data_IF_099651789441
#
_entry.id   IF_099651789441
#
_cell.length_a   1.000
_cell.length_b   1.000
_cell.length_c   1.000
_cell.angle_alpha   90.00
_cell.angle_beta   90.00
_cell.angle_gamma   90.00
#
_symmetry.space_group_name_H-M   'P 1'
#
loop_
_entity.id
_entity.type
_entity.pdbx_description
1 polymer ?
#
# COMPACT_ATOMS: atom_id res chain seq x y z
N UNK A 1 36.69 64.84 -59.07
CA UNK A 1 37.33 63.00 -59.71
C UNK A 1 36.17 62.07 -59.15
N UNK A 2 35.70 61.73 -60.40
CA UNK A 2 34.67 60.85 -60.56
C UNK A 2 34.96 59.50 -59.96
N UNK A 3 33.87 59.13 -59.63
CA UNK A 3 33.44 57.00 -59.68
C UNK A 3 32.99 56.54 -58.58
N UNK A 4 31.60 56.75 -58.19
CA UNK A 4 30.28 56.08 -59.08
C UNK A 4 31.19 54.31 -59.31
N UNK A 5 30.15 53.37 -58.56
CA UNK A 5 29.57 52.73 -58.65
C UNK A 5 29.34 51.03 -58.26
N UNK A 6 27.64 50.84 -57.70
CA UNK A 6 27.35 49.61 -57.43
C UNK A 6 27.17 48.94 -58.79
N UNK A 7 27.37 47.11 -59.00
CA UNK A 7 26.14 47.03 -59.30
C UNK A 7 25.70 45.53 -58.66
N UNK A 8 24.48 45.55 -58.21
CA UNK A 8 23.06 45.27 -58.86
C UNK A 8 22.56 43.63 -58.92
N UNK A 9 21.64 43.32 -58.76
CA UNK A 9 20.95 42.47 -59.44
C UNK A 9 21.14 40.55 -58.23
N UNK A 10 20.16 39.94 -57.56
CA UNK A 10 19.03 39.78 -58.31
C UNK A 10 19.11 37.58 -58.92
N UNK A 11 17.96 37.21 -58.14
CA UNK A 11 17.81 36.00 -58.32
C UNK A 11 18.29 34.77 -57.77
N UNK A 12 17.25 34.18 -56.84
CA UNK A 12 16.69 32.93 -56.04
C UNK A 12 15.80 32.25 -57.13
N UNK A 13 16.22 31.67 -57.35
CA UNK A 13 15.32 30.18 -57.94
C UNK A 13 15.32 29.43 -56.57
N UNK A 14 13.92 29.17 -56.69
CA UNK A 14 13.70 27.71 -56.37
C UNK A 14 13.52 26.90 -57.19
N UNK A 15 14.29 25.52 -57.29
CA UNK A 15 13.36 24.28 -57.87
C UNK A 15 14.29 23.79 -57.59
N UNK A 16 14.14 22.32 -56.60
CA UNK A 16 14.16 20.70 -56.69
C UNK A 16 15.46 20.52 -58.21
N UNK A 17 16.01 19.31 -57.17
CA UNK A 17 16.46 18.03 -57.68
C UNK A 17 17.41 16.92 -57.35
N UNK A 18 17.10 16.36 -56.21
CA UNK A 18 18.08 15.38 -55.20
C UNK A 18 18.01 14.45 -56.54
N UNK A 19 19.30 13.67 -56.85
CA UNK A 19 19.34 12.14 -56.79
C UNK A 19 21.24 12.16 -55.94
N UNK A 20 21.68 11.18 -54.86
CA UNK A 20 22.42 10.22 -54.94
C UNK A 20 23.39 11.10 -54.05
N UNK A 21 24.24 10.11 -52.64
CA UNK A 21 23.55 9.02 -52.25
C UNK A 21 23.93 8.98 -50.64
N UNK A 22 22.67 8.02 -50.12
CA UNK A 22 23.18 7.76 -48.76
C UNK A 22 23.69 6.72 -48.39
N UNK A 23 25.17 6.44 -48.29
CA UNK A 23 25.71 4.90 -48.41
C UNK A 23 25.73 4.41 -46.99
N UNK A 24 24.63 3.62 -47.08
CA UNK A 24 24.31 2.73 -45.85
C UNK A 24 25.21 1.56 -45.35
N UNK A 25 26.04 1.88 -44.92
CA UNK A 25 26.79 1.16 -43.78
C UNK A 25 27.42 1.54 -42.17
N UNK A 26 26.04 0.99 -41.45
CA UNK A 26 26.29 0.77 -39.91
C UNK A 26 24.35 0.22 -39.58
N UNK A 27 24.25 -1.18 -40.19
CA UNK A 27 23.42 -1.72 -39.83
C UNK A 27 23.66 -2.54 -38.39
N UNK A 28 23.83 -2.75 -37.37
CA UNK A 28 24.13 -3.45 -35.88
C UNK A 28 24.79 -2.49 -34.80
N UNK A 29 24.06 -2.34 -33.31
CA UNK A 29 23.38 -2.95 -33.02
C UNK A 29 22.24 -2.32 -32.15
N UNK A 30 20.79 -2.58 -32.10
CA UNK A 30 20.03 -2.18 -31.12
C UNK A 30 20.69 -2.92 -29.84
N UNK A 31 21.73 -2.24 -28.90
CA UNK A 31 21.42 -3.30 -27.65
C UNK A 31 20.35 -2.62 -26.60
N UNK A 32 19.04 -2.52 -27.34
CA UNK A 32 17.64 -2.41 -26.36
C UNK A 32 17.74 -4.16 -26.01
N UNK A 33 17.40 -4.24 -24.44
CA UNK A 33 17.43 -5.22 -23.56
C UNK A 33 18.68 -5.62 -22.75
N UNK A 34 19.11 -4.64 -21.98
CA UNK A 34 19.83 -5.00 -21.17
C UNK A 34 18.46 -5.35 -19.91
N UNK A 35 18.37 -6.33 -19.68
CA UNK A 35 17.21 -6.52 -18.80
C UNK A 35 18.17 -6.03 -16.89
N UNK A 36 17.62 -5.08 -16.81
CA UNK A 36 17.69 -4.79 -15.30
C UNK A 36 17.15 -5.68 -13.99
N UNK A 37 17.64 -6.57 -13.91
CA UNK A 37 17.88 -7.71 -12.94
C UNK A 37 17.62 -7.03 -11.57
N UNK A 38 16.25 -6.52 -11.34
CA UNK A 38 16.17 -5.65 -10.04
C UNK A 38 15.99 -6.69 -9.01
N UNK A 39 16.50 -7.22 -7.83
CA UNK A 39 16.27 -7.80 -7.08
C UNK A 39 15.80 -7.30 -5.40
N UNK A 40 14.46 -6.98 -5.25
CA UNK A 40 14.26 -6.54 -4.61
C UNK A 40 14.12 -7.60 -2.80
N UNK A 41 14.85 -7.59 -2.05
CA UNK A 41 15.17 -8.20 -1.18
C UNK A 41 14.07 -7.51 -0.70
N UNK A 42 12.94 -8.16 -0.13
CA UNK A 42 11.93 -7.42 1.09
C UNK A 42 12.50 -7.22 2.36
N UNK A 43 13.39 -6.26 2.42
CA UNK A 43 13.30 -5.87 3.95
C UNK A 43 12.61 -5.90 4.60
N UNK A 44 11.65 -6.38 5.23
CA UNK A 44 10.88 -6.17 6.11
C UNK A 44 10.54 -5.01 6.66
N UNK A 45 10.13 -4.23 6.62
CA UNK A 45 9.67 -2.39 7.03
C UNK A 45 9.51 -1.28 6.56
N UNK A 46 9.73 -0.68 5.61
CA UNK A 46 10.26 0.79 5.07
C UNK A 46 9.18 0.99 3.94
N UNK A 47 7.70 0.89 4.18
CA UNK A 47 7.04 1.12 3.29
C UNK A 47 6.46 2.34 4.23
N UNK A 48 6.48 3.71 3.74
CA UNK A 48 5.92 4.53 4.10
C UNK A 48 4.38 4.24 4.32
N UNK A 49 4.04 4.53 5.98
CA UNK A 49 2.70 4.23 5.88
C UNK A 49 2.07 5.57 5.97
N UNK A 50 1.10 5.86 4.87
CA UNK A 50 0.83 6.97 4.70
C UNK A 50 -0.51 7.09 5.46
N UNK A 51 -1.47 8.31 5.80
CA UNK A 51 -1.72 8.55 6.77
C UNK A 51 -3.47 8.08 6.56
N UNK A 52 -4.17 7.22 7.14
CA UNK A 52 -5.34 6.69 7.03
C UNK A 52 -6.47 6.95 7.62
N UNK A 53 -7.78 7.81 7.12
CA UNK A 53 -8.82 8.58 8.05
C UNK A 53 -9.51 7.02 8.02
N UNK A 54 -10.22 6.91 9.11
CA UNK A 54 -11.14 6.02 9.78
C UNK A 54 -12.65 6.64 9.09
N UNK A 55 -13.55 6.11 8.68
CA UNK A 55 -14.97 6.59 8.74
C UNK A 55 -15.71 6.67 10.16
N UNK A 56 -15.01 6.19 10.53
CA UNK A 56 -15.57 6.05 12.40
C UNK A 56 -15.05 6.89 13.19
N UNK A 57 -14.39 7.57 12.76
CA UNK A 57 -14.24 8.98 13.68
C UNK A 57 -15.62 10.11 13.12
N UNK A 58 -15.44 10.21 12.05
CA UNK A 58 -16.37 10.84 11.77
C UNK A 58 -18.03 10.47 12.75
N UNK A 59 -18.11 9.48 12.87
CA UNK A 59 -19.69 8.93 14.32
C UNK A 59 -19.20 10.02 15.62
N UNK A 60 -17.46 10.28 16.24
CA UNK A 60 -17.55 10.54 17.13
C UNK A 60 -17.63 12.07 17.38
N UNK A 61 -18.47 12.53 18.40
CA UNK A 61 -18.97 13.63 18.81
C UNK A 61 -17.73 14.79 19.13
N UNK A 62 -16.34 13.94 19.99
CA UNK A 62 -15.38 14.84 20.00
C UNK A 62 -14.36 15.28 18.96
N UNK A 63 -14.58 14.19 17.65
CA UNK A 63 -13.82 14.46 16.44
C UNK A 63 -13.77 15.70 15.76
N UNK A 64 -15.39 16.73 15.66
CA UNK A 64 -14.92 18.00 14.85
C UNK A 64 -14.47 19.04 15.75
N UNK A 65 -14.35 18.71 17.22
CA UNK A 65 -13.75 19.65 18.12
C UNK A 65 -12.34 19.62 18.44
N UNK A 66 -11.97 18.21 18.06
CA UNK A 66 -10.45 17.68 17.93
C UNK A 66 -10.07 18.69 16.96
N UNK A 67 -10.04 18.15 15.62
CA UNK A 67 -10.32 19.37 14.05
C UNK A 67 -10.23 20.84 14.40
N UNK A 68 -11.42 21.22 14.76
CA UNK A 68 -11.63 23.21 14.94
C UNK A 68 -10.57 23.11 15.57
N UNK A 69 -10.24 22.55 16.82
CA UNK A 69 -9.03 23.44 17.84
C UNK A 69 -8.05 23.04 17.15
N UNK A 70 -7.60 21.86 16.70
CA UNK A 70 -6.28 22.26 16.01
C UNK A 70 -6.09 23.37 14.38
N UNK A 71 -7.35 23.61 14.22
CA UNK A 71 -7.40 24.38 12.56
C UNK A 71 -7.20 26.12 13.39
N UNK A 72 -7.82 26.35 14.49
CA UNK A 72 -7.87 27.83 15.21
C UNK A 72 -6.25 28.16 15.21
N UNK A 73 -5.19 27.59 15.37
CA UNK A 73 -4.31 27.95 15.42
C UNK A 73 -3.58 29.03 14.07
N UNK A 74 -3.41 30.39 14.21
CA UNK A 74 -3.10 31.68 12.74
C UNK A 74 -1.67 30.96 12.67
N UNK A 75 -1.10 31.04 11.82
CA UNK A 75 0.44 31.03 11.17
C UNK A 75 0.39 32.12 10.26
N UNK A 76 1.27 33.24 10.49
CA UNK A 76 1.77 34.43 9.41
C UNK A 76 2.48 33.86 8.40
N UNK A 77 2.30 32.65 7.89
CA UNK A 77 3.38 32.58 6.39
C UNK A 77 2.81 32.07 5.24
N UNK A 78 3.01 32.09 4.52
CA UNK A 78 3.09 31.87 2.74
C UNK A 78 1.31 30.93 3.19
N UNK A 79 0.45 31.08 2.46
CA UNK A 79 -0.93 30.26 2.70
C UNK A 79 -0.36 29.05 2.36
N UNK A 80 0.21 28.51 1.45
CA UNK A 80 0.50 27.26 1.11
C UNK A 80 1.31 26.10 2.24
N UNK A 81 2.45 27.16 2.93
CA UNK A 81 3.31 26.76 3.98
C UNK A 81 1.68 26.04 5.29
N UNK A 82 1.52 27.26 5.18
CA UNK A 82 0.05 27.06 6.52
C UNK A 82 -1.08 26.45 6.30
N UNK A 83 -1.04 25.77 4.74
CA UNK A 83 -2.20 24.86 4.74
C UNK A 83 -1.14 22.97 5.44
N UNK A 84 -0.39 22.99 4.54
CA UNK A 84 0.48 21.94 4.73
C UNK A 84 0.84 21.61 6.39
N UNK A 85 1.49 22.44 6.86
CA UNK A 85 1.19 23.02 8.75
C UNK A 85 -0.08 22.61 9.55
N UNK A 86 -1.14 23.17 8.97
CA UNK A 86 -2.07 22.50 9.57
C UNK A 86 -2.82 21.33 9.23
N UNK A 87 -2.54 20.49 8.27
CA UNK A 87 -2.55 19.32 8.55
C UNK A 87 -1.45 18.26 8.59
N UNK A 88 -0.45 18.48 8.89
CA UNK A 88 0.22 17.85 9.49
C UNK A 88 0.30 17.94 10.80
N UNK A 89 -0.36 19.25 11.68
CA UNK A 89 -1.20 19.14 13.20
C UNK A 89 -2.20 18.69 13.33
N UNK A 90 -3.07 18.38 12.51
CA UNK A 90 -4.21 17.78 12.41
C UNK A 90 -4.03 15.86 12.29
N UNK A 91 -3.29 15.80 11.66
CA UNK A 91 -2.26 14.55 11.13
C UNK A 91 -2.28 13.84 12.68
N UNK A 92 -1.37 14.89 12.67
CA UNK A 92 -0.71 14.35 14.26
C UNK A 92 -1.37 14.34 15.96
N UNK A 93 -2.50 15.00 15.81
CA UNK A 93 -3.41 15.09 17.08
C UNK A 93 -4.43 13.89 16.50
N UNK A 94 -5.06 13.73 15.22
CA UNK A 94 -5.88 12.87 14.95
C UNK A 94 -5.44 11.59 15.47
N UNK A 95 -3.85 11.06 14.95
CA UNK A 95 -3.25 9.88 14.86
C UNK A 95 -3.48 9.74 17.10
N UNK A 96 -2.93 10.73 17.36
CA UNK A 96 -3.18 10.57 19.40
C UNK A 96 -4.55 10.28 19.68
N UNK A 97 -5.21 10.73 19.53
CA UNK A 97 -6.71 11.03 20.10
C UNK A 97 -7.45 9.70 18.99
N UNK A 98 -7.00 8.91 17.81
CA UNK A 98 -8.08 7.71 17.51
C UNK A 98 -7.05 6.97 18.34
N UNK A 99 -5.86 7.00 18.93
CA UNK A 99 -5.11 5.94 19.67
C UNK A 99 -5.75 6.15 21.24
N UNK A 100 -5.96 7.18 21.81
CA UNK A 100 -7.02 6.84 22.76
C UNK A 100 -8.56 6.87 22.91
N UNK A 101 -9.21 6.94 22.09
CA UNK A 101 -10.00 6.48 21.74
C UNK A 101 -10.14 5.32 21.32
N UNK A 102 -9.53 4.81 20.68
CA UNK A 102 -9.86 3.49 19.99
C UNK A 102 -8.87 2.33 20.09
N UNK A 103 -7.89 2.41 20.84
CA UNK A 103 -6.64 1.61 21.54
C UNK A 103 -5.80 1.37 20.00
N UNK A 104 -4.85 0.07 20.41
CA UNK A 104 -4.36 -0.24 18.94
C UNK A 104 -5.64 -1.58 18.63
N UNK A 105 -6.73 -0.74 17.60
CA UNK A 105 -7.47 -1.10 16.83
C UNK A 105 -6.57 -2.21 16.35
N UNK A 106 -5.70 -2.48 15.56
CA UNK A 106 -5.06 -3.78 14.68
C UNK A 106 -4.78 -4.38 16.12
N UNK A 107 -4.24 -4.35 16.74
CA UNK A 107 -3.41 -5.39 18.03
C UNK A 107 -4.80 -5.99 18.67
N UNK A 108 -5.93 -5.25 18.79
CA UNK A 108 -7.06 -6.19 19.55
C UNK A 108 -7.93 -7.09 18.69
N UNK A 109 -7.95 -6.97 17.12
CA UNK A 109 -8.39 -7.59 16.41
C UNK A 109 -7.93 -8.59 16.05
N UNK A 110 -6.72 -8.90 16.03
CA UNK A 110 -5.15 -9.77 16.07
C UNK A 110 -5.52 -10.75 17.26
N UNK A 111 -5.78 -10.36 18.73
CA UNK A 111 -5.98 -11.12 19.83
C UNK A 111 -7.30 -11.48 19.68
N UNK A 112 -8.40 -11.11 19.02
CA UNK A 112 -9.78 -11.31 19.27
C UNK A 112 -9.39 -12.57 18.12
N UNK A 113 -8.93 -12.93 16.71
CA UNK A 113 -8.72 -14.04 16.00
C UNK A 113 -8.37 -14.93 16.49
N UNK A 114 -7.09 -14.49 17.46
CA UNK A 114 -6.11 -15.71 18.11
C UNK A 114 -7.30 -16.19 18.95
N UNK A 115 -8.30 -15.79 19.73
CA UNK A 115 -8.76 -16.43 20.95
C UNK A 115 -9.83 -16.88 20.12
N UNK A 116 -10.38 -16.95 18.96
CA UNK A 116 -11.29 -17.55 18.06
C UNK A 116 -10.65 -19.09 17.91
N UNK A 117 -9.00 -18.36 17.31
CA UNK A 117 -9.04 -19.77 16.79
C UNK A 117 -8.58 -21.10 17.75
N UNK A 118 -8.29 -20.40 19.11
CA UNK A 118 -7.49 -21.28 20.03
C UNK A 118 -9.21 -22.27 20.72
N UNK A 119 -10.20 -20.93 20.99
CA UNK A 119 -11.01 -21.88 21.10
C UNK A 119 -11.79 -22.60 19.73
N UNK A 120 -11.74 -23.07 18.85
CA UNK A 120 -12.72 -23.37 17.47
C UNK A 120 -12.00 -24.68 17.28
N UNK A 121 -9.81 -24.46 18.08
CA UNK A 121 -9.10 -26.10 18.37
C UNK A 121 -9.75 -26.93 19.36
N UNK A 122 -9.87 -26.18 20.37
CA UNK A 122 -10.35 -27.09 21.94
C UNK A 122 -11.53 -27.22 21.50
N UNK A 123 -12.56 -27.11 20.58
CA UNK A 123 -14.02 -27.26 20.37
C UNK A 123 -13.95 -28.96 19.63
N UNK A 124 -12.92 -28.39 18.80
CA UNK A 124 -12.38 -30.22 17.81
C UNK A 124 -11.52 -31.23 18.95
N UNK A 125 -10.89 -30.54 19.40
CA UNK A 125 -10.18 -31.62 20.52
C UNK A 125 -11.15 -32.11 21.51
N UNK A 126 -11.69 -31.24 22.16
CA UNK A 126 -13.04 -32.21 22.50
C UNK A 126 -14.07 -32.64 22.13
N UNK A 127 -14.02 -32.66 20.84
CA UNK A 127 -15.10 -33.28 20.23
C UNK A 127 -14.45 -34.91 19.97
N UNK A 128 -13.29 -34.54 19.20
CA UNK A 128 -12.55 -35.76 19.19
C UNK A 128 -12.70 -36.38 20.39
N UNK A 129 -12.11 -36.17 21.13
CA UNK A 129 -12.16 -36.75 22.70
C UNK A 129 -13.63 -37.44 23.20
N UNK A 130 -14.48 -36.74 23.03
CA UNK A 130 -15.55 -37.80 23.39
C UNK A 130 -16.24 -38.74 22.20
N UNK A 131 -16.19 -38.35 21.01
CA UNK A 131 -15.97 -39.20 19.99
C UNK A 131 -15.08 -40.69 20.06
N UNK A 132 -13.82 -40.53 20.92
CA UNK A 132 -13.03 -41.75 20.96
C UNK A 132 -12.78 -42.44 22.32
N UNK A 133 -13.51 -42.10 23.50
CA UNK A 133 -14.24 -42.22 24.28
C UNK A 133 -15.63 -43.16 24.08
N UNK A 134 -16.50 -42.47 23.75
CA UNK A 134 -17.86 -43.09 22.79
C UNK A 134 -17.37 -44.59 22.31
N UNK A 135 -16.54 -44.88 21.08
CA UNK A 135 -15.74 -45.92 20.57
C UNK A 135 -15.48 -46.93 21.45
N UNK A 136 -14.30 -46.37 22.27
CA UNK A 136 -13.57 -47.58 23.43
C UNK A 136 -14.98 -47.54 24.09
N UNK A 137 -15.84 -47.14 24.71
CA UNK A 137 -16.83 -47.41 26.11
C UNK A 137 -17.79 -48.32 24.94
N UNK A 138 -17.99 -48.25 23.61
CA UNK A 138 -18.84 -49.46 22.88
C UNK A 138 -17.86 -50.62 22.74
N UNK A 139 -16.61 -50.53 22.33
CA UNK A 139 -15.73 -51.93 22.16
C UNK A 139 -15.50 -52.86 23.50
N UNK A 140 -15.46 -51.76 24.72
CA UNK A 140 -15.51 -52.68 26.18
C UNK A 140 -16.60 -52.99 26.56
N UNK A 141 -18.22 -52.35 26.30
CA UNK A 141 -18.92 -53.12 26.36
C UNK A 141 -19.68 -54.12 25.38
N UNK A 142 -19.23 -54.25 24.60
CA UNK A 142 -19.27 -55.00 23.64
C UNK A 142 -18.25 -56.64 23.73
N UNK A 143 -16.70 -56.18 24.69
CA UNK A 143 -16.53 -57.31 25.06
C UNK A 143 -16.39 -57.75 25.98
N UNK A 144 -17.43 -57.26 27.34
CA UNK A 144 -18.22 -57.96 28.43
C UNK A 144 -19.42 -58.64 27.84
N UNK A 145 -20.63 -58.30 26.75
CA UNK A 145 -21.49 -59.07 26.40
C UNK A 145 -21.01 -59.79 25.87
N UNK A 146 -19.96 -60.42 25.14
CA UNK A 146 -19.49 -61.79 24.45
C UNK A 146 -18.87 -62.71 25.72
N UNK A 147 -18.92 -62.52 26.80
CA UNK A 147 -18.16 -63.39 27.41
C UNK A 147 -19.34 -64.19 27.75
N UNK A 148 -19.22 -66.13 27.30
CA UNK A 148 -20.03 -66.73 27.64
C UNK A 148 -20.01 -66.87 29.06
N UNK A 149 -21.03 -67.17 29.96
CA UNK A 149 -20.64 -67.69 31.34
C UNK A 149 -20.65 -68.84 31.26
N UNK A 150 -19.72 -69.82 32.34
CA UNK A 150 -19.06 -70.91 32.37
C UNK A 150 -20.09 -71.73 32.48
#
# INVERSE_FOLDING_TARGET
MTNNLSPRGTDVPVTDWIPGGRDDSNKGLCKDHVRLLVQSSVNSNDFVKYFRFLNIWTEHEDFLNCVRSSWSEGCLLNPMWNLQLKLEKIKARLSIWSREKYGDIYEDTKNIEKNIAEMEQNLILNNMVAEHLSSFLWARLLSMRRSPDK
#
